data_IF_317976940870
#
_entry.id   IF_317976940870
#
_cell.length_a   1.000
_cell.length_b   1.000
_cell.length_c   1.000
_cell.angle_alpha   90.00
_cell.angle_beta   90.00
_cell.angle_gamma   90.00
#
_symmetry.space_group_name_H-M   'P 1'
#
loop_
_entity.id
_entity.type
_entity.pdbx_description
1 polymer ?
#
# COMPACT_ATOMS: atom_id res chain seq x y z
N UNK A 1 -27.11 -17.36 50.51
CA UNK A 1 -26.49 -18.16 49.52
C UNK A 1 -26.54 -17.78 48.02
N UNK A 2 -27.48 -17.51 47.18
CA UNK A 2 -28.08 -16.93 46.09
C UNK A 2 -27.65 -15.44 46.20
N UNK A 3 -28.10 -14.16 47.03
CA UNK A 3 -27.46 -13.16 46.67
C UNK A 3 -25.89 -12.83 46.45
N UNK A 4 -25.29 -13.96 47.29
CA UNK A 4 -23.64 -13.75 47.18
C UNK A 4 -23.18 -14.10 45.83
N UNK A 5 -23.94 -15.37 45.13
CA UNK A 5 -23.06 -16.06 44.28
C UNK A 5 -23.84 -14.66 42.92
N UNK A 6 -24.66 -14.34 43.18
CA UNK A 6 -25.25 -13.12 41.99
C UNK A 6 -24.41 -12.32 42.06
N UNK A 7 -23.59 -11.68 43.16
CA UNK A 7 -22.50 -10.47 43.43
C UNK A 7 -21.16 -10.99 42.54
N UNK A 8 -20.99 -12.32 43.10
CA UNK A 8 -19.74 -13.23 42.59
C UNK A 8 -19.97 -12.61 40.60
N UNK A 9 -21.00 -13.28 40.77
CA UNK A 9 -21.16 -13.38 39.31
C UNK A 9 -20.98 -11.74 38.14
N UNK A 10 -21.52 -10.95 39.21
CA UNK A 10 -21.98 -9.44 38.79
C UNK A 10 -20.07 -8.79 38.32
N UNK A 11 -19.53 -9.29 39.42
CA UNK A 11 -18.27 -8.97 39.39
C UNK A 11 -17.28 -9.37 38.13
N UNK A 12 -17.40 -10.72 38.20
CA UNK A 12 -16.52 -11.63 37.74
C UNK A 12 -17.46 -11.35 35.74
N UNK A 13 -18.64 -10.15 35.36
CA UNK A 13 -19.18 -10.49 34.21
C UNK A 13 -18.00 -9.15 34.07
N UNK A 14 -18.37 -8.01 34.94
CA UNK A 14 -17.58 -6.78 35.07
C UNK A 14 -16.13 -6.55 34.65
N UNK A 15 -15.40 -7.53 35.32
CA UNK A 15 -13.58 -7.77 35.01
C UNK A 15 -13.40 -8.73 33.53
N UNK A 16 -14.44 -9.66 33.23
CA UNK A 16 -14.20 -10.16 32.11
C UNK A 16 -14.88 -8.91 30.81
N UNK A 17 -15.07 -7.93 30.50
CA UNK A 17 -15.40 -6.96 30.24
C UNK A 17 -14.71 -6.30 29.83
N UNK A 18 -14.53 -5.86 31.39
CA UNK A 18 -13.06 -5.07 31.21
C UNK A 18 -11.55 -5.11 30.45
N UNK A 19 -11.43 -6.53 31.35
CA UNK A 19 -10.15 -7.18 30.51
C UNK A 19 -10.32 -7.54 28.47
N UNK A 20 -11.54 -7.37 28.23
CA UNK A 20 -11.91 -7.71 26.75
C UNK A 20 -11.88 -6.24 26.46
N UNK A 21 -12.17 -5.57 26.87
CA UNK A 21 -11.67 -3.65 26.41
C UNK A 21 -9.94 -3.65 26.51
N UNK A 22 -9.93 -3.83 27.96
CA UNK A 22 -8.00 -3.30 27.54
C UNK A 22 -7.76 -4.42 26.65
N UNK A 23 -7.68 -5.66 26.83
CA UNK A 23 -6.87 -6.03 25.43
C UNK A 23 -7.48 -5.97 24.22
N UNK A 24 -8.84 -5.30 23.61
CA UNK A 24 -8.99 -4.36 22.57
C UNK A 24 -8.39 -3.33 22.39
N UNK A 25 -7.93 -2.81 23.31
CA UNK A 25 -6.86 -1.39 23.52
C UNK A 25 -5.89 -1.52 22.71
N UNK A 26 -5.05 -2.32 23.56
CA UNK A 26 -3.81 -2.88 23.45
C UNK A 26 -3.18 -3.05 22.03
N UNK A 27 -4.60 -4.36 21.41
CA UNK A 27 -4.60 -4.72 19.92
C UNK A 27 -4.84 -3.72 19.50
N UNK A 28 -5.42 -2.18 19.41
CA UNK A 28 -5.87 -1.41 18.52
C UNK A 28 -4.46 -0.32 18.33
N UNK A 29 -3.55 -0.70 19.75
CA UNK A 29 -2.38 0.43 19.75
C UNK A 29 -1.42 -0.63 18.84
N UNK A 30 -1.44 -1.69 19.24
CA UNK A 30 -0.41 -2.01 18.38
C UNK A 30 -0.53 -2.84 17.05
N UNK A 31 -1.43 -2.44 16.62
CA UNK A 31 -1.93 -2.68 15.11
C UNK A 31 -1.70 -1.17 14.30
N UNK A 32 -2.18 -0.13 15.19
CA UNK A 32 -1.60 1.24 14.77
C UNK A 32 -0.04 1.40 14.90
N UNK A 33 1.07 0.82 15.93
CA UNK A 33 1.94 1.55 15.98
C UNK A 33 3.05 0.24 15.33
N UNK A 34 2.60 -0.57 15.05
CA UNK A 34 2.82 -2.11 14.15
C UNK A 34 2.90 -1.62 12.40
N UNK A 35 1.90 -0.43 12.18
CA UNK A 35 1.99 -0.10 10.86
C UNK A 35 3.26 -0.16 10.06
N UNK A 36 3.06 -0.40 8.95
CA UNK A 36 4.82 -0.66 8.58
C UNK A 36 5.31 1.15 8.34
N UNK A 37 6.79 1.26 8.66
CA UNK A 37 7.03 2.75 8.44
C UNK A 37 7.31 3.33 7.22
N UNK A 38 7.74 2.11 6.38
CA UNK A 38 7.92 2.00 4.80
C UNK A 38 5.95 2.43 4.37
N UNK A 39 5.36 2.55 4.53
CA UNK A 39 3.89 2.76 4.21
C UNK A 39 3.51 4.26 3.80
N UNK A 40 4.28 5.27 5.18
CA UNK A 40 4.28 6.41 4.81
C UNK A 40 5.59 7.06 4.30
N UNK A 41 6.87 6.18 4.05
CA UNK A 41 7.89 6.74 3.89
C UNK A 41 8.35 7.17 2.37
N UNK A 42 8.02 8.29 1.70
CA UNK A 42 7.99 9.00 0.76
C UNK A 42 9.33 10.20 0.56
N UNK A 43 9.97 9.50 -0.55
CA UNK A 43 11.27 9.67 -0.72
C UNK A 43 11.24 10.87 -1.75
N UNK A 44 11.37 11.99 -1.90
CA UNK A 44 11.39 12.86 -2.79
C UNK A 44 13.14 13.37 -2.94
N UNK A 45 13.29 12.63 -4.42
CA UNK A 45 15.36 13.85 -4.55
C UNK A 45 15.03 14.36 -5.58
N UNK A 46 15.89 15.57 -6.18
CA UNK A 46 16.30 15.98 -6.93
C UNK A 46 17.24 16.11 -6.82
N UNK A 47 17.96 15.95 -8.33
CA UNK A 47 19.20 15.75 -8.63
C UNK A 47 19.68 17.12 -8.32
N UNK A 48 20.71 17.66 -7.39
CA UNK A 48 21.29 18.97 -6.80
C UNK A 48 22.63 18.62 -6.88
N UNK A 49 23.31 19.26 -7.48
CA UNK A 49 24.88 19.25 -7.50
C UNK A 49 25.16 20.63 -6.25
N UNK A 50 25.41 20.80 -5.50
CA UNK A 50 26.29 21.25 -3.93
C UNK A 50 27.60 21.49 -3.68
N UNK A 51 27.67 22.67 -4.86
CA UNK A 51 29.41 23.15 -4.66
C UNK A 51 29.47 24.15 -3.42
N UNK A 52 30.22 23.95 -2.40
CA UNK A 52 30.32 24.85 -1.50
C UNK A 52 31.37 26.27 -1.84
N UNK A 53 31.87 25.93 -2.78
CA UNK A 53 32.83 27.02 -3.02
C UNK A 53 32.26 27.83 -4.50
N UNK A 54 31.94 29.40 -4.72
CA UNK A 54 31.69 30.10 -6.17
C UNK A 54 33.05 30.02 -6.75
N UNK A 55 34.16 30.20 -6.34
CA UNK A 55 35.32 29.73 -7.45
C UNK A 55 35.68 28.21 -8.07
N UNK A 56 35.64 27.30 -7.13
CA UNK A 56 34.99 25.61 -7.81
C UNK A 56 33.98 25.65 -8.62
N UNK A 57 32.85 26.34 -8.30
CA UNK A 57 31.77 26.45 -9.39
C UNK A 57 31.86 27.41 -10.79
N UNK A 58 32.68 28.28 -10.62
CA UNK A 58 32.95 29.16 -11.77
C UNK A 58 33.98 28.57 -13.01
N UNK A 59 35.43 27.61 -12.01
CA UNK A 59 35.86 26.92 -13.01
C UNK A 59 35.26 25.64 -13.41
N UNK A 60 34.39 25.05 -12.90
CA UNK A 60 33.57 23.81 -13.68
C UNK A 60 32.84 24.20 -14.05
N UNK A 61 31.78 25.18 -14.82
CA UNK A 61 30.92 26.17 -15.63
C UNK A 61 32.01 26.73 -16.91
N UNK A 62 33.59 26.53 -16.22
CA UNK A 62 34.22 27.34 -17.63
C UNK A 62 33.78 26.79 -18.81
N UNK A 63 33.55 27.25 -19.91
CA UNK A 63 34.13 26.99 -21.01
C UNK A 63 35.29 26.20 -21.58
N UNK A 64 36.03 26.59 -20.88
CA UNK A 64 37.18 25.63 -21.36
C UNK A 64 37.09 24.54 -21.11
N UNK A 65 36.80 23.93 -19.57
CA UNK A 65 36.79 22.60 -18.96
C UNK A 65 35.86 21.97 -19.44
N UNK A 66 34.42 22.89 -19.44
CA UNK A 66 33.38 21.46 -20.67
C UNK A 66 33.53 21.38 -22.21
N UNK A 67 33.51 20.09 -22.51
CA UNK A 67 33.42 19.98 -24.09
C UNK A 67 31.91 19.34 -24.00
N UNK A 68 31.51 19.22 -25.32
CA UNK A 68 30.72 18.76 -25.77
C UNK A 68 30.52 17.21 -26.14
N UNK A 69 30.09 16.35 -25.53
CA UNK A 69 29.62 14.94 -25.82
C UNK A 69 30.10 14.92 -27.15
N UNK A 70 30.54 13.58 -27.53
CA UNK A 70 30.66 13.15 -28.58
C UNK A 70 29.48 12.47 -29.39
N UNK A 71 28.64 11.99 -28.11
CA UNK A 71 27.40 11.29 -28.46
C UNK A 71 26.29 11.96 -28.67
N UNK A 72 26.21 13.25 -28.34
CA UNK A 72 24.91 14.44 -28.11
C UNK A 72 26.09 15.40 -27.58
N UNK A 73 26.16 16.26 -28.66
CA UNK A 73 26.28 17.75 -28.53
C UNK A 73 25.63 19.06 -27.63
N UNK A 74 24.62 18.57 -27.04
CA UNK A 74 23.32 18.62 -26.27
C UNK A 74 24.06 18.82 -25.15
N UNK A 75 24.68 17.68 -24.92
CA UNK A 75 25.77 17.18 -23.09
C UNK A 75 26.71 17.44 -22.79
N UNK A 76 27.27 18.36 -22.36
CA UNK A 76 28.69 19.02 -22.13
C UNK A 76 29.14 18.44 -20.84
N UNK A 77 30.14 17.68 -20.96
CA UNK A 77 30.83 17.08 -19.63
C UNK A 77 32.53 17.50 -19.41
N UNK A 78 32.84 17.30 -18.64
CA UNK A 78 34.02 17.55 -18.42
C UNK A 78 35.51 17.17 -19.18
N UNK A 79 36.28 18.10 -19.86
CA UNK A 79 37.67 17.83 -20.64
C UNK A 79 38.42 16.62 -19.75
N UNK A 80 38.83 16.59 -18.51
CA UNK A 80 39.10 15.64 -17.90
C UNK A 80 38.43 14.32 -17.57
N UNK A 81 37.08 14.01 -17.76
CA UNK A 81 36.39 13.22 -18.03
C UNK A 81 36.99 12.37 -19.02
N UNK A 82 37.07 10.74 -18.62
CA UNK A 82 37.91 9.99 -19.26
C UNK A 82 37.16 9.88 -20.75
N UNK A 83 35.70 9.86 -20.87
CA UNK A 83 34.96 9.84 -21.55
C UNK A 83 34.66 10.58 -23.01
N UNK A 84 35.24 12.00 -22.66
CA UNK A 84 36.02 12.99 -23.53
C UNK A 84 37.05 12.51 -24.71
N UNK A 85 37.56 11.64 -23.71
CA UNK A 85 38.98 11.21 -25.34
C UNK A 85 38.24 9.92 -25.62
N UNK A 86 37.47 9.24 -25.34
CA UNK A 86 36.77 8.32 -26.57
C UNK A 86 36.63 9.00 -27.66
N UNK A 87 37.08 8.18 -28.98
CA UNK A 87 37.00 8.47 -30.49
C UNK A 87 35.51 7.76 -30.51
N UNK A 88 34.63 8.65 -31.70
CA UNK A 88 33.42 8.59 -32.07
C UNK A 88 32.98 7.08 -33.05
N UNK A 89 34.17 6.07 -32.89
CA UNK A 89 34.42 4.58 -33.44
C UNK A 89 34.51 4.12 -31.88
N UNK A 90 34.83 4.73 -31.08
CA UNK A 90 34.85 3.78 -29.64
C UNK A 90 33.24 3.53 -29.02
N UNK A 91 32.56 5.08 -29.69
CA UNK A 91 30.88 5.16 -29.34
C UNK A 91 29.56 4.48 -30.00
N UNK A 92 30.56 4.18 -31.32
CA UNK A 92 29.65 3.18 -32.04
C UNK A 92 30.04 2.13 -31.32
N UNK A 93 28.49 1.35 -30.67
CA UNK A 93 28.35 -0.15 -30.11
C UNK A 93 28.59 -0.55 -31.41
N UNK A 94 29.47 -1.88 -31.06
CA UNK A 94 30.09 -2.77 -32.13
C UNK A 94 28.47 -3.63 -32.79
N UNK A 95 27.65 -3.57 -32.99
CA UNK A 95 26.48 -4.17 -33.70
C UNK A 95 26.20 -2.87 -35.23
N UNK A 96 26.59 -1.88 -34.82
CA UNK A 96 26.13 -1.21 -36.31
C UNK A 96 27.27 -1.43 -37.88
N UNK A 97 28.68 -2.38 -37.39
CA UNK A 97 28.94 -2.77 -38.79
C UNK A 97 29.70 -3.63 -38.51
N UNK A 98 29.70 -5.10 -37.69
CA UNK A 98 29.75 -6.15 -37.83
C UNK A 98 28.81 -7.06 -37.43
N UNK A 99 28.23 -8.19 -37.81
CA UNK A 99 27.78 -8.84 -37.42
C UNK A 99 28.26 -10.19 -36.23
N UNK A 100 28.91 -9.88 -35.25
CA UNK A 100 29.54 -10.73 -34.48
C UNK A 100 29.06 -11.23 -33.53
N UNK A 101 29.04 -12.10 -33.57
CA UNK A 101 28.42 -13.32 -32.29
C UNK A 101 29.18 -12.60 -31.06
N UNK A 102 28.87 -11.85 -29.77
CA UNK A 102 28.97 -12.52 -28.93
C UNK A 102 28.25 -13.24 -28.19
N UNK A 103 27.95 -14.23 -27.80
CA UNK A 103 27.31 -14.68 -26.48
C UNK A 103 28.73 -14.95 -25.31
N UNK A 104 28.17 -14.87 -24.21
CA UNK A 104 28.40 -14.68 -22.76
C UNK A 104 29.59 -14.13 -22.89
N UNK A 105 30.00 -13.64 -21.33
CA UNK A 105 30.32 -13.91 -19.94
C UNK A 105 29.75 -13.37 -18.97
N UNK A 106 29.54 -11.71 -18.75
CA UNK A 106 29.04 -11.38 -17.80
C UNK A 106 27.30 -11.20 -17.23
N UNK A 107 26.72 -11.68 -18.07
CA UNK A 107 24.95 -11.40 -17.87
C UNK A 107 24.15 -12.18 -17.47
N UNK A 108 24.07 -12.93 -16.95
CA UNK A 108 23.05 -13.99 -16.16
C UNK A 108 22.37 -13.41 -15.34
N UNK A 109 21.54 -12.58 -15.01
CA UNK A 109 20.78 -12.56 -14.78
C UNK A 109 19.77 -13.14 -15.38
N UNK A 110 19.36 -14.01 -14.55
CA UNK A 110 18.79 -15.74 -14.66
C UNK A 110 17.67 -15.28 -16.19
N UNK A 111 17.69 -16.02 -17.23
CA UNK A 111 16.37 -15.85 -17.87
C UNK A 111 15.36 -15.58 -17.32
N UNK A 112 14.66 -16.72 -16.58
CA UNK A 112 13.30 -16.43 -16.03
C UNK A 112 13.53 -15.31 -15.22
N UNK A 113 14.28 -14.63 -14.39
CA UNK A 113 14.69 -13.97 -13.48
C UNK A 113 13.86 -12.07 -14.20
N UNK A 114 14.49 -12.02 -15.21
CA UNK A 114 14.16 -10.78 -16.17
C UNK A 114 12.77 -11.48 -17.00
N UNK A 115 12.13 -12.54 -17.39
CA UNK A 115 11.13 -12.82 -17.39
C UNK A 115 9.84 -12.39 -16.70
N UNK A 116 10.40 -12.57 -15.81
CA UNK A 116 9.61 -12.47 -13.87
C UNK A 116 9.33 -11.24 -13.94
N UNK A 117 11.01 -10.12 -14.33
CA UNK A 117 10.72 -8.75 -14.00
C UNK A 117 9.87 -8.03 -14.60
N UNK A 118 10.34 -8.38 -15.89
CA UNK A 118 9.35 -7.47 -17.54
C UNK A 118 7.86 -8.23 -17.34
N UNK A 119 7.74 -8.62 -17.04
CA UNK A 119 5.99 -9.29 -16.17
C UNK A 119 5.42 -8.63 -15.18
N UNK A 120 6.35 -8.29 -14.47
CA UNK A 120 5.84 -7.54 -13.07
C UNK A 120 5.52 -6.21 -13.37
N UNK A 121 6.74 -5.41 -14.02
CA UNK A 121 7.24 -4.49 -14.64
C UNK A 121 5.71 -3.56 -15.42
N UNK A 122 5.36 -4.83 -16.26
CA UNK A 122 3.81 -4.55 -17.42
C UNK A 122 2.75 -4.79 -16.99
N UNK A 123 2.41 -5.89 -16.00
CA UNK A 123 0.99 -6.76 -15.61
C UNK A 123 0.34 -5.22 -15.65
N UNK A 124 0.30 -4.43 -15.05
CA UNK A 124 -1.10 -3.25 -14.87
C UNK A 124 -1.30 -3.04 -15.99
N UNK A 125 -0.08 -2.38 -16.37
CA UNK A 125 0.00 -1.86 -18.10
C UNK A 125 -1.21 -2.50 -19.18
N UNK A 126 -0.22 -3.93 -19.22
CA UNK A 126 -0.94 -5.05 -20.15
C UNK A 126 -2.41 -4.93 -19.69
N UNK A 127 -2.88 -5.38 -18.33
CA UNK A 127 -4.24 -5.39 -18.19
C UNK A 127 -5.18 -4.26 -18.40
N UNK A 128 -4.84 -2.74 -17.95
CA UNK A 128 -5.16 -1.71 -18.15
C UNK A 128 -5.87 -1.09 -19.36
N UNK A 129 -4.71 -1.59 -20.81
CA UNK A 129 -4.68 -1.46 -21.61
C UNK A 129 -5.91 -2.28 -22.53
N UNK A 130 -5.92 -3.65 -21.77
CA UNK A 130 -7.02 -5.04 -22.44
C UNK A 130 -7.86 -4.49 -21.95
N UNK A 131 -8.62 -3.82 -20.79
CA UNK A 131 -9.65 -3.32 -20.09
C UNK A 131 -10.00 -1.77 -20.45
N UNK A 132 -8.84 -1.29 -21.36
CA UNK A 132 -9.42 -0.12 -21.66
C UNK A 132 -9.43 1.13 -20.65
N UNK A 133 -8.98 0.92 -19.48
CA UNK A 133 -8.96 1.64 -18.38
C UNK A 133 -8.11 2.91 -19.21
N UNK A 134 -7.87 3.98 -18.85
CA UNK A 134 -6.86 5.38 -19.71
C UNK A 134 -6.37 5.68 -18.43
N UNK A 135 -4.96 6.02 -18.42
CA UNK A 135 -4.26 6.62 -17.76
C UNK A 135 -4.97 7.44 -16.69
N UNK A 136 -5.16 8.11 -17.29
CA UNK A 136 -5.93 9.20 -16.47
C UNK A 136 -7.09 9.05 -15.26
N UNK A 137 -7.43 8.17 -15.97
CA UNK A 137 -8.48 7.29 -14.88
C UNK A 137 -8.38 6.51 -13.86
N UNK A 138 -6.81 6.23 -14.36
CA UNK A 138 -6.10 5.13 -13.17
C UNK A 138 -5.41 6.09 -12.57
N UNK A 139 -4.32 7.08 -12.85
CA UNK A 139 -3.90 7.96 -12.23
C UNK A 139 -4.90 8.86 -11.31
N UNK A 140 -6.18 8.99 -11.33
CA UNK A 140 -7.28 9.59 -10.54
C UNK A 140 -7.06 8.35 -9.50
N UNK A 141 -7.83 7.19 -9.97
CA UNK A 141 -8.18 6.46 -8.49
C UNK A 141 -6.92 6.57 -7.38
N UNK A 142 -5.67 6.52 -8.56
CA UNK A 142 -4.32 6.51 -7.45
C UNK A 142 -4.63 7.90 -6.30
N UNK A 143 -4.98 9.26 -6.91
CA UNK A 143 -5.22 10.39 -6.42
C UNK A 143 -6.06 10.31 -5.25
N UNK A 144 -7.33 9.99 -5.52
CA UNK A 144 -8.42 10.02 -5.19
C UNK A 144 -8.44 8.69 -3.60
N UNK A 145 -7.60 7.63 -4.00
CA UNK A 145 -7.09 7.03 -2.57
C UNK A 145 -6.06 7.57 -1.85
N UNK A 146 -5.11 7.91 -2.30
CA UNK A 146 -3.45 8.47 -1.40
C UNK A 146 -3.98 10.03 -0.98
N UNK A 147 -4.67 10.36 -1.32
CA UNK A 147 -5.11 11.68 -0.90
C UNK A 147 -6.39 12.22 -0.16
N UNK A 148 -7.75 11.60 -1.36
CA UNK A 148 -8.81 11.60 -0.80
C UNK A 148 -9.14 10.96 0.71
N UNK A 149 -8.86 9.52 0.86
CA UNK A 149 -8.95 8.83 2.10
C UNK A 149 -8.39 9.08 3.12
N UNK A 150 -7.10 10.18 3.24
CA UNK A 150 -6.47 10.35 4.66
C UNK A 150 -7.82 11.76 5.02
N UNK A 151 -8.47 12.47 3.95
CA UNK A 151 -9.12 13.27 4.27
C UNK A 151 -10.91 12.96 5.01
N UNK A 152 -11.20 12.03 4.04
CA UNK A 152 -12.53 11.02 4.80
C UNK A 152 -12.13 10.43 6.07
N UNK A 153 -11.08 10.09 5.90
CA UNK A 153 -11.05 9.17 7.62
C UNK A 153 -10.98 10.25 8.70
N UNK A 154 -10.29 11.44 8.35
CA UNK A 154 -10.33 12.44 9.04
C UNK A 154 -11.86 13.40 9.60
N UNK A 155 -12.23 13.48 8.53
CA UNK A 155 -13.76 14.22 8.30
C UNK A 155 -14.92 13.23 9.45
N UNK A 156 -14.67 11.43 9.13
CA UNK A 156 -15.57 10.40 9.80
C UNK A 156 -14.95 10.67 11.36
N UNK A 157 -13.75 10.62 11.79
CA UNK A 157 -13.62 11.05 13.14
C UNK A 157 -14.27 12.42 13.93
N UNK A 158 -14.12 13.35 12.88
CA UNK A 158 -14.66 14.94 13.68
C UNK A 158 -15.79 14.46 13.58
N UNK A 159 -16.92 13.96 12.62
CA UNK A 159 -18.20 13.47 12.60
C UNK A 159 -18.45 12.66 13.72
N UNK A 160 -17.80 11.55 14.25
CA UNK A 160 -18.04 10.92 15.16
C UNK A 160 -18.12 11.43 16.97
N UNK A 161 -16.48 11.98 16.37
CA UNK A 161 -16.61 13.17 17.96
C UNK A 161 -17.79 14.29 18.27
N UNK A 162 -18.31 14.37 17.19
CA UNK A 162 -19.68 15.69 17.34
C UNK A 162 -21.20 14.99 17.58
N UNK A 163 -21.15 13.17 17.23
CA UNK A 163 -22.05 12.58 17.69
C UNK A 163 -21.99 12.18 18.60
N UNK A 164 -20.83 11.79 19.82
CA UNK A 164 -20.39 11.54 20.95
C UNK A 164 -20.67 13.03 22.25
N UNK A 165 -20.34 13.89 21.15
CA UNK A 165 -20.53 15.40 22.15
C UNK A 165 -22.67 15.63 22.10
N UNK A 166 -22.90 15.02 21.22
CA UNK A 166 -24.34 15.54 21.14
C UNK A 166 -25.08 14.69 21.99
N UNK A 167 -24.91 13.18 21.43
CA UNK A 167 -25.42 12.26 22.49
C UNK A 167 -25.59 12.63 24.35
N UNK A 168 -24.06 13.17 24.50
CA UNK A 168 -23.97 13.56 26.39
C UNK A 168 -24.77 14.89 26.64
N UNK A 169 -25.21 15.53 26.05
CA UNK A 169 -25.99 16.78 25.83
C UNK A 169 -27.34 16.12 25.65
N UNK A 170 -28.16 15.36 25.21
CA UNK A 170 -29.43 14.72 25.36
C UNK A 170 -29.87 13.89 26.48
N UNK A 171 -30.12 14.12 27.54
CA UNK A 171 -30.30 13.73 29.20
C UNK A 171 -30.19 14.78 30.16
N UNK A 172 -31.71 15.02 30.57
CA UNK A 172 -32.28 15.45 31.70
C UNK A 172 -33.45 16.09 31.39
N UNK A 173 -34.63 15.74 31.05
CA UNK A 173 -35.86 16.15 31.16
C UNK A 173 -36.53 16.06 32.53
N UNK A 174 -36.52 16.99 33.61
CA UNK A 174 -36.96 16.60 35.22
C UNK A 174 -38.65 16.95 34.78
N UNK A 175 -39.48 16.35 35.11
CA UNK A 175 -41.03 16.26 34.84
C UNK A 175 -41.35 16.87 36.75
N UNK A 176 -41.97 17.82 36.89
CA UNK A 176 -42.72 18.18 38.10
C UNK A 176 -44.05 18.33 37.78
N UNK A 177 -45.09 18.23 38.90
CA UNK A 177 -46.63 18.23 39.19
C UNK A 177 -46.49 19.24 40.52
N UNK A 178 -47.30 19.75 40.26
CA UNK A 178 -47.47 21.01 41.00
C UNK A 178 -48.26 20.25 42.53
N UNK A 179 -47.79 20.35 43.33
CA UNK A 179 -48.07 20.02 44.79
C UNK A 179 -47.57 18.61 45.48
N UNK A 180 -45.91 17.19 45.04
CA UNK A 180 -45.67 16.62 46.21
C UNK A 180 -44.26 16.79 46.12
N UNK A 181 -43.66 16.72 47.38
CA UNK A 181 -41.79 16.35 47.26
C UNK A 181 -41.00 15.91 46.36
N UNK A 182 -39.83 16.39 45.73
CA UNK A 182 -38.83 16.06 44.75
C UNK A 182 -38.66 14.38 45.17
N UNK A 183 -39.06 13.48 44.73
CA UNK A 183 -38.47 11.85 44.42
C UNK A 183 -37.49 11.79 43.68
N UNK A 184 -35.90 11.65 44.20
CA UNK A 184 -35.29 11.27 43.40
C UNK A 184 -35.43 10.07 42.59
N UNK A 185 -35.88 9.68 41.74
CA UNK A 185 -36.12 8.74 41.27
C UNK A 185 -35.22 7.78 40.77
N UNK A 186 -34.51 6.42 41.48
CA UNK A 186 -33.41 5.69 41.27
C UNK A 186 -33.19 5.36 39.67
N UNK A 187 -31.94 4.97 40.00
CA UNK A 187 -31.24 3.85 38.61
C UNK A 187 -31.78 3.01 38.05
N UNK A 188 -32.50 2.98 37.12
CA UNK A 188 -32.87 1.83 36.35
C UNK A 188 -31.80 2.10 35.18
N UNK A 189 -30.43 1.22 35.79
CA UNK A 189 -29.81 0.95 34.42
C UNK A 189 -30.51 0.80 33.11
N UNK A 190 -30.96 1.52 32.10
CA UNK A 190 -31.65 0.86 30.60
C UNK A 190 -30.12 1.07 30.55
N UNK A 191 -29.72 -0.60 29.94
CA UNK A 191 -28.89 -0.86 29.57
C UNK A 191 -29.18 -0.17 27.51
N UNK A 192 -28.31 1.01 27.32
CA UNK A 192 -28.20 1.15 26.21
C UNK A 192 -26.99 0.19 25.62
N UNK A 193 -27.17 -0.74 24.70
CA UNK A 193 -26.50 -1.70 23.94
C UNK A 193 -25.54 -0.29 22.99
N UNK A 194 -25.41 0.74 22.94
CA UNK A 194 -25.06 1.19 21.85
C UNK A 194 -23.67 0.34 21.50
N UNK A 195 -24.07 -0.97 20.63
CA UNK A 195 -22.73 -1.53 20.29
C UNK A 195 -22.84 -0.38 18.54
N UNK A 196 -22.25 0.26 18.64
CA UNK A 196 -21.70 1.27 17.31
C UNK A 196 -20.26 0.01 17.13
N UNK A 197 -21.07 -0.86 16.37
CA UNK A 197 -20.27 -1.81 15.57
C UNK A 197 -19.60 -1.00 14.39
N UNK A 198 -18.33 -0.57 15.18
CA UNK A 198 -17.22 0.43 13.85
C UNK A 198 -16.83 -0.36 13.30
N UNK A 199 -16.91 -2.04 13.46
CA UNK A 199 -15.90 -3.39 12.75
C UNK A 199 -16.23 -3.79 11.50
N UNK A 200 -16.37 -2.51 10.74
CA UNK A 200 -16.49 -2.32 8.79
C UNK A 200 -15.10 -1.32 8.60
N UNK A 201 -14.70 -2.50 8.07
CA UNK A 201 -13.93 -2.16 6.47
C UNK A 201 -12.71 -1.12 6.57
N UNK A 202 -11.89 -1.47 7.65
CA UNK A 202 -10.25 -1.35 7.34
C UNK A 202 -9.33 -2.63 6.68
N UNK A 203 -10.06 -3.09 6.89
CA UNK A 203 -9.04 -4.93 5.76
C UNK A 203 -9.67 -4.96 4.37
N UNK A 204 -10.44 -4.32 4.03
CA UNK A 204 -10.59 -3.88 2.46
C UNK A 204 -10.37 -2.77 2.19
N UNK A 205 -8.81 -2.79 2.33
CA UNK A 205 -8.50 -1.95 1.73
C UNK A 205 -8.14 -2.31 0.09
N UNK A 206 -9.59 -2.03 -0.57
CA UNK A 206 -9.47 -2.31 -2.01
C UNK A 206 -8.37 -1.85 -3.45
N UNK A 207 -7.96 -2.84 -3.62
CA UNK A 207 -6.25 -2.83 -4.44
C UNK A 207 -6.69 -1.88 -5.46
N UNK A 208 -5.90 -0.77 -5.54
CA UNK A 208 -6.08 0.30 -7.14
C UNK A 208 -5.97 -0.55 -8.46
N UNK A 209 -5.35 -1.99 -8.50
CA UNK A 209 -4.90 -2.67 -9.55
C UNK A 209 -6.45 -3.16 -10.07
N UNK A 210 -6.14 -3.22 -11.30
CA UNK A 210 -7.49 -3.55 -12.14
C UNK A 210 -7.46 -5.12 -12.21
N UNK A 211 -8.61 -6.45 -11.81
CA UNK A 211 -7.71 -7.35 -12.06
C UNK A 211 -8.25 -8.25 -13.22
N UNK A 212 -7.75 -8.89 -13.93
CA UNK A 212 -8.17 -10.00 -14.63
C UNK A 212 -8.28 -11.01 -14.24
N UNK A 213 -9.56 -11.55 -14.28
CA UNK A 213 -10.15 -12.95 -13.50
C UNK A 213 -9.74 -14.14 -14.84
N UNK A 214 -8.45 -14.90 -14.40
CA UNK A 214 -8.18 -15.91 -15.19
C UNK A 214 -8.70 -17.23 -15.85
N UNK A 215 -9.65 -17.76 -14.51
CA UNK A 215 -10.54 -18.92 -14.39
C UNK A 215 -11.39 -18.55 -15.19
N UNK A 216 -12.47 -17.39 -15.30
CA UNK A 216 -12.99 -17.24 -16.83
C UNK A 216 -12.81 -16.87 -18.02
N UNK A 217 -11.33 -16.55 -18.29
CA UNK A 217 -11.03 -16.77 -19.70
C UNK A 217 -11.25 -17.37 -20.92
N UNK A 218 -11.95 -16.84 -21.82
CA UNK A 218 -11.86 -17.76 -23.22
C UNK A 218 -10.40 -17.34 -23.95
N UNK A 219 -10.34 -18.45 -24.57
CA UNK A 219 -9.37 -18.72 -25.30
C UNK A 219 -8.94 -18.02 -26.22
N UNK A 220 -9.61 -17.16 -27.22
CA UNK A 220 -9.78 -15.62 -27.91
C UNK A 220 -9.42 -14.39 -26.84
N UNK A 221 -9.77 -14.67 -25.67
CA UNK A 221 -9.33 -13.63 -24.92
C UNK A 221 -8.03 -13.72 -24.43
N UNK A 222 -7.47 -14.87 -23.96
CA UNK A 222 -6.36 -15.32 -23.72
C UNK A 222 -5.45 -15.08 -25.10
N UNK A 223 -5.81 -15.04 -25.99
CA UNK A 223 -4.76 -14.92 -27.41
C UNK A 223 -4.52 -13.37 -27.24
N UNK A 224 -5.37 -12.47 -26.99
CA UNK A 224 -5.61 -11.04 -27.45
C UNK A 224 -4.95 -10.48 -26.08
N UNK A 225 -5.31 -10.97 -25.04
CA UNK A 225 -3.95 -10.24 -24.06
C UNK A 225 -3.22 -10.82 -24.31
N UNK A 226 -2.36 -12.02 -24.33
CA UNK A 226 -0.79 -12.59 -24.25
C UNK A 226 -0.27 -11.52 -25.66
N UNK A 227 -0.77 -11.09 -26.71
CA UNK A 227 -0.58 -10.37 -28.27
C UNK A 227 -0.10 -8.96 -27.46
N UNK A 228 -1.36 -8.54 -26.61
CA UNK A 228 -1.22 -7.54 -25.95
C UNK A 228 0.09 -7.23 -25.14
N UNK A 229 0.68 -8.16 -23.95
CA UNK A 229 1.91 -8.39 -23.58
C UNK A 229 3.43 -8.74 -24.56
N UNK A 230 2.79 -8.97 -25.50
CA UNK A 230 3.95 -9.12 -26.37
C UNK A 230 4.61 -7.40 -27.07
N UNK A 231 3.61 -6.57 -27.38
CA UNK A 231 3.65 -5.72 -27.35
C UNK A 231 4.14 -4.68 -26.26
N UNK A 232 4.29 -4.83 -24.89
CA UNK A 232 4.83 -4.77 -24.03
C UNK A 232 5.89 -5.24 -23.51
N UNK A 233 6.95 -5.99 -24.65
CA UNK A 233 8.17 -6.79 -23.84
C UNK A 233 7.88 -7.89 -23.27
N UNK A 234 6.69 -8.29 -22.50
CA UNK A 234 6.67 -9.75 -22.60
C UNK A 234 7.18 -10.75 -23.23
N UNK A 235 7.52 -11.64 -22.74
CA UNK A 235 7.82 -13.18 -23.69
C UNK A 235 6.79 -13.74 -24.34
N UNK A 236 6.43 -14.12 -25.38
CA UNK A 236 5.59 -14.05 -26.41
C UNK A 236 4.71 -15.53 -25.86
N UNK A 237 3.28 -15.20 -25.40
CA UNK A 237 2.27 -16.41 -25.30
C UNK A 237 2.33 -16.40 -24.36
N UNK A 238 3.20 -16.20 -22.99
CA UNK A 238 3.15 -16.79 -21.93
C UNK A 238 2.76 -15.79 -20.67
N UNK A 239 2.07 -14.24 -21.23
CA UNK A 239 1.30 -13.25 -20.18
C UNK A 239 0.43 -13.98 -19.01
N UNK A 240 -0.43 -14.98 -20.15
CA UNK A 240 -1.75 -15.06 -19.15
C UNK A 240 -1.00 -16.59 -18.46
N UNK A 241 -0.22 -17.63 -18.64
CA UNK A 241 0.47 -18.11 -17.85
C UNK A 241 1.27 -17.74 -16.41
N UNK A 242 1.97 -16.45 -16.74
CA UNK A 242 2.57 -15.81 -15.39
C UNK A 242 1.38 -15.17 -14.68
N UNK A 243 0.15 -14.54 -15.31
CA UNK A 243 -0.95 -13.84 -14.42
C UNK A 243 -1.21 -14.92 -13.17
N UNK A 244 -1.44 -16.04 -14.11
CA UNK A 244 -1.89 -17.71 -13.03
C UNK A 244 -1.28 -18.06 -11.88
N UNK A 245 0.34 -18.12 -12.15
CA UNK A 245 0.79 -18.24 -11.67
C UNK A 245 0.88 -17.21 -10.39
N UNK A 246 0.90 -16.09 -10.50
CA UNK A 246 1.15 -14.60 -9.88
C UNK A 246 -0.04 -15.14 -9.04
N UNK A 247 -1.74 -14.59 -9.17
CA UNK A 247 -2.72 -15.35 -8.70
C UNK A 247 -2.92 -16.38 -7.45
N UNK A 248 -2.25 -17.28 -8.37
CA UNK A 248 -2.08 -18.59 -7.23
C UNK A 248 -0.75 -18.02 -5.67
N UNK A 249 0.35 -17.58 -6.19
CA UNK A 249 1.22 -17.43 -5.48
C UNK A 249 0.29 -16.27 -4.44
N UNK A 250 -0.78 -15.77 -4.60
CA UNK A 250 -1.10 -14.36 -3.60
C UNK A 250 -2.37 -14.80 -2.72
N UNK A 251 -3.10 -16.15 -3.68
CA UNK A 251 -3.78 -16.84 -2.62
C UNK A 251 -2.72 -17.39 -1.76
N UNK A 252 -1.69 -18.43 -1.97
CA UNK A 252 -1.46 -18.65 -0.71
C UNK A 252 -0.87 -17.98 0.13
N UNK A 253 0.11 -16.87 -0.14
CA UNK A 253 0.05 -16.06 0.47
C UNK A 253 -0.86 -15.81 1.58
N UNK A 254 -1.55 -15.70 1.12
CA UNK A 254 -3.10 -15.08 2.00
C UNK A 254 -3.36 -16.06 2.87
N UNK A 255 -3.42 -17.42 2.35
CA UNK A 255 -3.99 -18.71 3.05
C UNK A 255 -2.66 -18.76 4.32
N UNK A 256 -1.20 -18.43 3.92
CA UNK A 256 -0.20 -18.51 4.94
C UNK A 256 -0.46 -17.62 5.86
N UNK A 257 -0.92 -15.91 5.70
CA UNK A 257 -1.31 -15.44 6.56
C UNK A 257 -2.49 -15.60 7.28
N UNK A 258 -3.56 -16.17 7.23
CA UNK A 258 -4.52 -16.62 7.84
C UNK A 258 -3.88 -17.47 8.99
N UNK A 259 -3.35 -18.67 8.14
CA UNK A 259 -2.97 -19.83 8.87
C UNK A 259 -2.00 -19.14 10.33
N UNK A 260 -0.94 -18.04 10.39
CA UNK A 260 -0.31 -17.70 11.05
C UNK A 260 -1.12 -16.51 11.86
N UNK A 261 -2.23 -15.71 11.67
CA UNK A 261 -3.13 -15.36 12.35
C UNK A 261 -3.55 -16.11 13.46
N UNK A 262 -4.16 -16.92 12.87
CA UNK A 262 -5.19 -17.86 13.72
C UNK A 262 -3.72 -18.65 14.70
N UNK A 263 -2.21 -18.97 14.00
CA UNK A 263 -1.38 -19.81 15.31
C UNK A 263 -1.27 -18.58 16.25
N UNK A 264 -1.29 -17.66 15.78
CA UNK A 264 -0.85 -16.56 16.73
C UNK A 264 -2.17 -16.13 18.30
N UNK A 265 -3.54 -16.03 17.60
CA UNK A 265 -4.27 -16.36 18.53
C UNK A 265 -4.19 -17.97 19.29
N UNK A 266 -4.03 -18.92 18.54
CA UNK A 266 -3.99 -19.66 19.79
C UNK A 266 -2.50 -19.88 20.52
N UNK A 267 -1.74 -19.31 20.23
CA UNK A 267 -0.45 -18.83 20.68
C UNK A 267 -0.72 -18.29 22.20
N UNK A 268 -1.36 -17.03 22.22
CA UNK A 268 -1.74 -15.80 22.90
C UNK A 268 -2.43 -16.81 24.04
N UNK A 269 -3.30 -17.73 23.65
CA UNK A 269 -4.47 -18.60 24.27
C UNK A 269 -3.62 -19.05 25.34
N UNK A 270 -2.21 -19.54 25.21
CA UNK A 270 -1.95 -20.52 25.75
C UNK A 270 -0.98 -20.13 26.84
N UNK A 271 -0.76 -18.78 26.57
CA UNK A 271 0.05 -17.99 27.81
C UNK A 271 -1.07 -17.14 29.09
N UNK A 272 -2.34 -16.98 28.74
CA UNK A 272 -2.94 -17.11 29.40
C UNK A 272 -3.65 -18.28 30.31
N UNK A 273 -3.45 -18.99 30.51
CA UNK A 273 -3.44 -20.25 31.34
C UNK A 273 -2.36 -20.39 32.47
#
# INVERSE_FOLDING_TARGET
MWHEARRQEKILRSTMIDQSKRAERKRRFFENVRKDPEQFMQIHGRKAQIHTDLSIVRAAEDSNILRPWQGDPKITIDRFDVRSHLSKMDLLDQDDTFPSKKKQEDGCIDEKEQIVTEFERYRVLIINDYKKVTEKQYLRRIADREFCFAEKEHAKKIEAEKKKKSAEKKSKIGFSYDDSEVVKGGKEEFEKDDQSDGEEDIDEMQDLDVDLDTAHLNPETQRVVNKSGEEFGVKRGIFCALLRADQQALKDAAELKKIDRQKSQLSVRFFYM
#
